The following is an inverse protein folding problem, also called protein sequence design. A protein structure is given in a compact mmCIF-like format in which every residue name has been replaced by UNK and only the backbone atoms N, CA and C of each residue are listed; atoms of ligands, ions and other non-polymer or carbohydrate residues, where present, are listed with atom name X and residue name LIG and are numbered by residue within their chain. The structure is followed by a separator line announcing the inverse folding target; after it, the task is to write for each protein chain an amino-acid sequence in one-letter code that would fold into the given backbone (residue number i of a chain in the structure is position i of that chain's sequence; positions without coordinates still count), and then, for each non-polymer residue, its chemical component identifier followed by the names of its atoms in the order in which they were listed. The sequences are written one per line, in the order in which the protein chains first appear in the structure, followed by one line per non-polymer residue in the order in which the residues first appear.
data_IF_225843546237
#
_entry.id   IF_225843546237
#
_cell.length_a   1.000
_cell.length_b   1.000
_cell.length_c   1.000
_cell.angle_alpha   90.00
_cell.angle_beta   90.00
_cell.angle_gamma   90.00
#
_symmetry.space_group_name_H-M   'P 1'
#
loop_
_entity.id
_entity.type
_entity.pdbx_description
1 polymer ?
#
# COMPACT_ATOMS: atom_id res chain seq x y z
N UNK A 1 24.98 -50.77 -21.46
CA UNK A 1 23.98 -50.59 -20.17
C UNK A 1 24.25 -49.12 -19.10
N UNK A 2 25.73 -48.59 -19.25
CA UNK A 2 25.74 -47.20 -18.56
C UNK A 2 25.94 -46.15 -19.43
N UNK A 3 25.32 -45.94 -20.73
CA UNK A 3 24.88 -44.83 -21.77
C UNK A 3 23.89 -44.43 -21.86
N UNK A 4 23.04 -45.70 -21.60
CA UNK A 4 21.41 -45.41 -21.98
C UNK A 4 20.46 -45.20 -20.85
N UNK A 5 21.47 -45.44 -19.50
CA UNK A 5 20.83 -44.65 -18.26
C UNK A 5 21.17 -43.19 -18.29
N UNK A 6 22.42 -43.03 -18.64
CA UNK A 6 22.84 -41.04 -18.55
C UNK A 6 21.82 -40.41 -19.26
N UNK A 7 21.37 -41.40 -20.70
CA UNK A 7 20.68 -40.21 -21.80
C UNK A 7 19.35 -40.73 -20.99
N UNK A 8 18.66 -41.34 -20.56
CA UNK A 8 17.80 -41.09 -19.92
C UNK A 8 17.49 -39.84 -18.54
N UNK A 9 18.78 -40.35 -17.77
CA UNK A 9 18.94 -39.37 -16.55
C UNK A 9 19.12 -37.55 -17.17
N UNK A 10 19.57 -37.88 -18.48
CA UNK A 10 19.62 -36.06 -19.07
C UNK A 10 18.30 -35.99 -19.58
N UNK A 11 17.11 -36.54 -20.41
CA UNK A 11 16.59 -36.61 -20.99
C UNK A 11 15.09 -36.38 -19.99
N UNK A 12 15.08 -36.66 -18.06
CA UNK A 12 14.61 -36.08 -17.08
C UNK A 12 14.89 -35.09 -16.34
N UNK A 13 16.00 -34.83 -16.67
CA UNK A 13 16.72 -33.38 -16.16
C UNK A 13 16.31 -32.40 -17.14
N UNK A 14 16.25 -32.56 -18.43
CA UNK A 14 15.92 -31.70 -19.37
C UNK A 14 14.27 -31.11 -19.28
N UNK A 15 13.43 -32.36 -19.43
CA UNK A 15 12.28 -31.91 -18.71
C UNK A 15 11.62 -31.06 -17.36
N UNK A 16 12.32 -31.72 -16.41
CA UNK A 16 12.08 -31.06 -15.33
C UNK A 16 12.52 -29.06 -14.80
N UNK A 17 13.43 -28.90 -16.19
CA UNK A 17 14.29 -27.74 -15.94
C UNK A 17 13.13 -26.88 -17.04
N UNK A 18 12.29 -27.07 -18.03
CA UNK A 18 11.49 -26.76 -18.95
C UNK A 18 10.31 -26.63 -18.22
N UNK A 19 9.70 -27.32 -17.70
CA UNK A 19 8.28 -27.13 -16.73
C UNK A 19 8.52 -25.88 -15.51
N UNK A 20 9.41 -25.76 -14.65
CA UNK A 20 9.99 -24.59 -13.95
C UNK A 20 9.83 -23.48 -14.75
N UNK A 21 10.81 -23.47 -16.03
CA UNK A 21 10.50 -22.25 -16.53
C UNK A 21 8.98 -21.58 -17.25
N UNK A 22 8.34 -22.69 -17.18
CA UNK A 22 6.52 -22.33 -17.73
C UNK A 22 5.59 -22.28 -16.78
N UNK A 23 5.95 -22.17 -15.23
CA UNK A 23 5.38 -21.04 -14.11
C UNK A 23 5.16 -20.04 -14.84
N UNK A 24 3.33 -19.68 -15.06
CA UNK A 24 3.26 -18.51 -15.30
C UNK A 24 3.93 -17.24 -14.54
N UNK A 25 4.61 -16.57 -14.70
CA UNK A 25 4.70 -15.29 -13.93
C UNK A 25 3.52 -15.05 -13.96
N UNK A 26 2.87 -14.92 -13.11
CA UNK A 26 1.49 -13.76 -12.57
C UNK A 26 2.16 -12.67 -12.88
N UNK A 27 1.30 -12.37 -13.55
CA UNK A 27 1.44 -10.64 -13.74
C UNK A 27 0.90 -10.44 -12.67
N UNK A 28 1.62 -9.89 -11.31
CA UNK A 28 1.28 -9.10 -10.21
C UNK A 28 0.06 -8.02 -10.50
N UNK A 29 -0.93 -8.54 -10.20
CA UNK A 29 -2.46 -7.67 -10.67
C UNK A 29 -1.66 -6.30 -9.72
N UNK A 30 -2.07 -5.20 -10.85
CA UNK A 30 -1.79 -3.94 -10.08
C UNK A 30 -2.86 -3.74 -9.95
N UNK A 31 -2.95 -3.81 -8.11
CA UNK A 31 -4.18 -3.79 -7.10
C UNK A 31 -4.28 -1.70 -6.75
N UNK A 32 -5.42 -1.63 -7.74
CA UNK A 32 -6.07 -0.40 -7.50
C UNK A 32 -6.26 -0.14 -5.70
N UNK A 33 -5.76 1.37 -5.22
CA UNK A 33 -5.91 1.29 -4.11
C UNK A 33 -6.44 3.16 -4.07
N UNK A 34 -7.25 2.49 -3.36
CA UNK A 34 -8.01 4.21 -3.20
C UNK A 34 -7.05 4.78 -1.75
N UNK A 35 -6.88 5.86 -2.20
CA UNK A 35 -6.02 6.65 -1.00
C UNK A 35 -7.16 7.50 -0.36
N UNK A 36 -7.27 8.38 0.79
CA UNK A 36 -7.56 9.27 1.44
C UNK A 36 -6.45 10.21 1.76
N UNK A 37 -6.37 11.40 1.04
CA UNK A 37 -5.52 12.30 1.84
C UNK A 37 -6.38 13.31 2.68
N UNK A 38 -6.41 13.25 3.91
CA UNK A 38 -6.71 14.89 4.89
C UNK A 38 -5.62 15.56 5.09
N UNK A 39 -5.56 16.83 4.47
CA UNK A 39 -4.22 17.94 4.84
C UNK A 39 -4.84 19.26 5.69
N UNK A 40 -4.20 19.74 5.98
CA UNK A 40 -4.47 20.81 7.39
C UNK A 40 -3.25 21.55 7.51
N UNK A 41 -3.60 23.01 6.94
CA UNK A 41 -2.75 23.99 7.11
C UNK A 41 -2.75 25.16 8.22
N UNK A 42 -2.14 26.13 8.14
CA UNK A 42 -2.62 27.58 8.94
C UNK A 42 -3.17 27.50 9.64
N UNK A 43 -2.94 26.30 10.39
CA UNK A 43 -3.63 26.68 11.71
C UNK A 43 -3.54 27.73 12.92
N UNK A 44 -2.49 28.14 13.14
CA UNK A 44 -1.79 29.40 13.89
C UNK A 44 -2.57 29.27 15.32
N UNK A 45 -3.88 28.87 15.95
CA UNK A 45 -4.34 28.55 16.99
C UNK A 45 -4.88 27.48 17.26
N UNK A 46 -4.66 27.02 18.12
CA UNK A 46 -5.15 25.68 18.46
C UNK A 46 -6.51 25.36 19.02
N UNK A 47 -6.52 26.74 19.67
CA UNK A 47 -8.43 26.57 20.26
C UNK A 47 -9.37 26.97 19.35
N UNK A 48 -10.51 26.94 19.84
CA UNK A 48 -11.78 27.72 19.03
C UNK A 48 -11.88 28.91 19.11
N UNK A 49 -12.42 29.63 17.41
CA UNK A 49 -12.91 30.98 17.82
C UNK A 49 -14.23 30.69 17.71
N UNK A 50 -15.34 32.07 18.67
CA UNK A 50 -16.38 31.57 18.90
C UNK A 50 -17.30 30.30 18.31
N UNK A 51 -16.85 29.33 18.87
CA UNK A 51 -17.29 27.71 18.80
C UNK A 51 -16.88 27.01 17.05
N UNK A 52 -16.04 27.66 16.75
CA UNK A 52 -15.67 27.23 15.51
C UNK A 52 -14.06 26.46 14.80
N UNK A 53 -13.83 25.71 14.56
CA UNK A 53 -12.55 25.28 14.44
C UNK A 53 -12.31 24.38 15.63
N UNK A 54 -10.74 24.49 15.87
CA UNK A 54 -9.65 23.91 17.18
C UNK A 54 -9.45 22.64 16.93
N UNK A 55 -8.43 22.20 17.65
CA UNK A 55 -7.44 20.92 17.16
C UNK A 55 -8.36 19.53 17.38
N UNK A 56 -9.54 19.34 18.87
CA UNK A 56 -10.74 19.16 19.32
C UNK A 56 -11.56 18.44 18.23
N UNK A 57 -12.17 19.78 17.05
CA UNK A 57 -12.95 19.42 16.17
C UNK A 57 -12.35 18.95 15.09
N UNK A 58 -11.08 19.40 14.90
CA UNK A 58 -10.58 19.30 13.56
C UNK A 58 -10.26 17.15 14.01
N UNK A 59 -9.71 17.08 15.12
CA UNK A 59 -9.59 15.38 15.37
C UNK A 59 -10.42 14.90 14.66
N UNK A 60 -11.77 15.18 15.71
CA UNK A 60 -13.17 14.49 15.36
C UNK A 60 -13.56 14.21 13.95
N UNK A 61 -12.95 15.28 13.10
CA UNK A 61 -13.25 14.68 11.95
C UNK A 61 -12.49 13.93 10.98
N UNK A 62 -11.10 14.00 11.43
CA UNK A 62 -9.92 13.37 10.81
C UNK A 62 -10.57 11.85 11.25
N UNK A 63 -11.24 11.55 12.37
CA UNK A 63 -11.08 10.02 13.55
C UNK A 63 -12.69 9.80 12.31
N UNK A 64 -13.42 10.44 12.19
CA UNK A 64 -14.70 9.62 11.18
C UNK A 64 -13.88 9.39 9.77
N UNK A 65 -13.29 10.84 9.00
CA UNK A 65 -12.85 10.44 8.18
C UNK A 65 -11.94 8.90 8.32
N UNK A 66 -10.95 8.78 8.99
CA UNK A 66 -10.48 7.09 9.02
C UNK A 66 -11.00 6.35 9.32
N UNK A 67 -12.75 6.45 9.56
CA UNK A 67 -13.39 5.28 10.39
C UNK A 67 -14.39 5.03 8.91
N UNK A 68 -14.61 6.05 8.00
CA UNK A 68 -14.92 6.07 6.53
C UNK A 68 -14.53 5.36 5.73
N UNK A 69 -12.99 5.61 5.69
CA UNK A 69 -11.95 5.53 5.00
C UNK A 69 -10.61 5.13 5.21
N UNK A 70 -10.65 3.45 5.02
CA UNK A 70 -9.23 2.54 5.30
C UNK A 70 -7.80 3.28 5.52
N UNK A 71 -7.57 3.38 4.26
CA UNK A 71 -6.60 4.60 3.62
C UNK A 71 -6.43 5.61 3.69
N UNK A 72 -6.97 6.28 4.68
CA UNK A 72 -6.40 7.47 4.80
C UNK A 72 -5.01 7.83 5.59
N UNK A 73 -4.79 9.35 4.82
CA UNK A 73 -3.51 10.06 5.47
C UNK A 73 -3.66 11.13 6.01
N UNK A 74 -3.49 11.29 7.08
CA UNK A 74 -3.87 13.17 7.80
C UNK A 74 -2.67 13.97 8.13
N UNK A 75 -2.71 15.00 7.23
CA UNK A 75 -1.06 14.99 7.60
C UNK A 75 -1.53 16.87 7.62
N UNK A 76 0.01 17.27 8.41
CA UNK A 76 -0.52 19.00 8.24
C UNK A 76 0.67 19.41 7.66
N UNK A 77 0.29 20.44 6.60
CA UNK A 77 1.50 20.99 5.68
C UNK A 77 2.24 21.99 5.93
N UNK A 78 1.45 22.63 7.04
CA UNK A 78 2.69 23.66 7.57
C UNK A 78 2.45 24.79 8.75
N UNK A 79 2.81 25.31 8.78
CA UNK A 79 2.47 26.92 9.33
C UNK A 79 1.54 27.06 10.52
N UNK A 80 1.68 25.99 11.49
CA UNK A 80 1.09 25.61 12.75
C UNK A 80 1.80 26.77 13.69
N UNK A 81 3.06 26.94 13.70
CA UNK A 81 3.82 27.89 14.29
C UNK A 81 4.39 29.12 14.00
N UNK A 82 3.91 30.29 14.45
CA UNK A 82 4.37 31.91 14.03
C UNK A 82 5.02 32.26 15.59
#
# INVERSE_FOLDING_TARGET
MKKSAQALAGALLGTTMLFGASAPLTAQEAQEIKLTILGVGDIYNFADHHGRGGVARLNAVAAAERAANPNTIYVFDGDMLS
#
